data_IF_295000146539
#
_entry.id   IF_295000146539
#
_cell.length_a   1.000
_cell.length_b   1.000
_cell.length_c   1.000
_cell.angle_alpha   90.00
_cell.angle_beta   90.00
_cell.angle_gamma   90.00
#
_symmetry.space_group_name_H-M   'P 1'
#
loop_
_entity.id
_entity.type
_entity.pdbx_description
1 polymer ?
#
# COMPACT_ATOMS: atom_id res chain seq x y z
N UNK A 1 2.82 -42.12 -18.56
CA UNK A 1 1.95 -42.47 -17.36
C UNK A 1 2.81 -41.49 -16.32
N UNK A 2 3.12 -40.17 -16.20
CA UNK A 2 3.69 -39.30 -15.19
C UNK A 2 4.01 -39.78 -13.68
N UNK A 3 4.54 -40.44 -13.11
CA UNK A 3 5.30 -40.71 -11.97
C UNK A 3 5.98 -39.88 -11.03
N UNK A 4 4.47 -38.81 -10.94
CA UNK A 4 4.81 -37.50 -9.85
C UNK A 4 5.62 -38.32 -8.45
N UNK A 5 6.69 -37.85 -8.55
CA UNK A 5 6.98 -38.65 -6.76
C UNK A 5 5.81 -38.15 -5.88
N UNK A 6 6.03 -39.24 -5.06
CA UNK A 6 4.78 -38.81 -3.56
C UNK A 6 5.57 -37.88 -2.75
N UNK A 7 5.59 -36.47 -2.49
CA UNK A 7 6.09 -36.21 -1.74
C UNK A 7 6.01 -36.36 0.02
N UNK A 8 7.33 -36.70 0.62
CA UNK A 8 7.39 -36.50 1.68
C UNK A 8 6.49 -35.39 2.77
N UNK A 9 5.87 -35.70 3.78
CA UNK A 9 5.42 -34.68 4.65
C UNK A 9 5.79 -33.71 5.01
N UNK A 10 7.19 -34.08 5.60
CA UNK A 10 8.04 -32.70 5.50
C UNK A 10 7.96 -31.63 3.91
N UNK A 11 8.04 -32.05 3.11
CA UNK A 11 8.10 -31.54 1.45
C UNK A 11 6.70 -31.02 1.61
N UNK A 12 5.69 -31.36 1.92
CA UNK A 12 4.27 -31.09 1.74
C UNK A 12 4.56 -30.09 2.77
N UNK A 13 4.72 -29.88 3.93
CA UNK A 13 5.01 -28.92 4.72
C UNK A 13 5.58 -27.47 4.09
N UNK A 14 6.65 -27.77 3.96
CA UNK A 14 7.46 -26.80 3.26
C UNK A 14 7.24 -26.08 1.72
N UNK A 15 6.55 -26.68 1.31
CA UNK A 15 5.83 -26.40 0.38
C UNK A 15 4.32 -25.42 0.86
N UNK A 16 3.79 -25.77 1.06
CA UNK A 16 2.53 -25.24 2.20
C UNK A 16 2.64 -23.77 2.94
N UNK A 17 3.66 -23.82 3.35
CA UNK A 17 4.88 -22.52 4.28
C UNK A 17 5.23 -21.61 3.02
N UNK A 18 5.55 -21.76 2.29
CA UNK A 18 6.36 -21.23 0.69
C UNK A 18 5.32 -20.18 0.14
N UNK A 19 4.16 -21.00 0.15
CA UNK A 19 2.96 -20.79 -0.73
C UNK A 19 1.99 -19.42 0.12
N UNK A 20 1.99 -19.95 1.48
CA UNK A 20 1.33 -19.15 2.59
C UNK A 20 2.53 -17.84 2.46
N UNK A 21 3.49 -17.77 2.65
CA UNK A 21 4.42 -16.90 3.02
C UNK A 21 4.50 -15.57 1.18
N UNK A 22 4.18 -16.78 0.33
CA UNK A 22 3.94 -15.64 -0.75
C UNK A 22 2.58 -15.11 -0.73
N UNK A 23 1.87 -15.77 -0.24
CA UNK A 23 0.02 -15.12 0.04
C UNK A 23 0.06 -13.39 0.96
N UNK A 24 0.44 -14.18 1.91
CA UNK A 24 1.17 -12.95 3.07
C UNK A 24 1.64 -12.10 2.30
N UNK A 25 3.31 -12.12 1.56
CA UNK A 25 3.55 -11.25 1.11
C UNK A 25 3.11 -10.04 0.24
N UNK A 26 1.97 -11.04 -1.07
CA UNK A 26 1.12 -10.57 -2.00
C UNK A 26 -0.08 -9.66 -1.35
N UNK A 27 -0.56 -10.18 -0.32
CA UNK A 27 -1.63 -9.23 0.55
C UNK A 27 -1.04 -7.81 1.34
N UNK A 28 -0.15 -7.99 1.64
CA UNK A 28 0.45 -6.75 2.54
C UNK A 28 1.34 -5.96 1.97
N UNK A 29 1.39 -6.11 0.20
CA UNK A 29 1.61 -4.93 -0.89
C UNK A 29 0.11 -4.52 -1.15
N UNK A 30 -0.67 -4.61 -1.27
CA UNK A 30 -2.24 -4.68 -1.75
C UNK A 30 -2.53 -3.74 -0.37
N UNK A 31 -2.49 -4.37 0.85
CA UNK A 31 -3.49 -3.31 1.46
C UNK A 31 -2.20 -1.95 2.01
N UNK A 32 -0.67 -2.11 1.93
CA UNK A 32 -0.03 -1.18 1.58
C UNK A 32 -0.39 0.07 0.65
N UNK A 33 -0.83 -0.46 -0.74
CA UNK A 33 -1.12 -0.01 -1.84
C UNK A 33 -2.69 1.06 -1.40
N UNK A 34 -3.71 0.33 -1.12
CA UNK A 34 -5.16 1.00 -0.39
C UNK A 34 -4.80 1.85 0.40
N UNK A 35 -3.88 1.34 1.29
CA UNK A 35 -4.01 2.35 2.74
C UNK A 35 -2.86 4.04 2.34
N UNK A 36 -1.94 3.57 1.56
CA UNK A 36 -1.19 4.53 0.65
C UNK A 36 -2.20 5.46 0.00
N UNK A 37 -3.24 5.21 -0.47
CA UNK A 37 -4.58 5.36 -1.71
C UNK A 37 -4.76 6.73 -0.61
N UNK A 38 -5.22 6.38 0.61
CA UNK A 38 -6.34 7.14 1.04
C UNK A 38 -5.72 7.90 1.87
N UNK A 39 -4.33 8.04 2.15
CA UNK A 39 -3.76 9.00 3.08
C UNK A 39 -3.34 10.04 1.96
N UNK A 40 -3.22 9.89 0.68
CA UNK A 40 -2.60 10.64 -0.15
C UNK A 40 -1.33 10.19 -0.86
N UNK A 41 -1.13 9.18 -0.48
CA UNK A 41 0.68 9.06 -0.25
C UNK A 41 0.77 7.45 -1.58
N UNK A 42 2.09 7.62 -1.95
CA UNK A 42 2.37 5.95 -2.47
C UNK A 42 2.67 4.99 -2.00
N UNK A 43 2.52 3.92 -2.16
CA UNK A 43 3.31 2.75 -1.58
C UNK A 43 4.73 2.91 -0.90
N UNK A 44 5.58 3.56 -2.08
CA UNK A 44 6.70 3.35 -1.34
C UNK A 44 7.05 4.49 -0.36
N UNK A 45 6.04 5.76 -0.02
CA UNK A 45 6.02 7.05 0.54
C UNK A 45 5.34 6.29 1.59
N UNK A 46 4.43 5.09 1.98
CA UNK A 46 4.13 4.88 2.89
C UNK A 46 5.09 3.50 4.00
N UNK A 47 5.46 2.71 3.25
CA UNK A 47 6.66 1.84 3.28
C UNK A 47 7.61 2.82 3.98
N UNK A 48 8.42 4.36 3.54
CA UNK A 48 9.38 5.03 4.09
C UNK A 48 8.79 5.71 5.58
N UNK A 49 7.78 5.64 5.24
CA UNK A 49 7.14 6.36 6.78
C UNK A 49 7.12 5.27 8.22
N UNK A 50 6.26 4.06 7.29
CA UNK A 50 6.77 2.68 8.59
C UNK A 50 8.59 2.60 9.02
N UNK A 51 9.05 3.09 7.94
CA UNK A 51 10.41 2.42 8.36
C UNK A 51 10.55 3.60 9.29
N UNK A 52 10.35 4.77 9.05
CA UNK A 52 10.91 5.64 10.21
C UNK A 52 9.81 5.98 11.34
N UNK A 53 8.84 5.39 11.44
CA UNK A 53 8.23 5.26 12.90
C UNK A 53 8.53 3.79 13.76
N UNK A 54 9.19 2.76 13.20
CA UNK A 54 9.80 1.98 13.85
C UNK A 54 11.27 1.97 14.75
N UNK A 55 11.86 3.06 13.48
CA UNK A 55 13.59 3.83 13.91
C UNK A 55 12.91 4.30 14.73
N UNK A 56 12.47 5.28 14.86
CA UNK A 56 12.53 6.60 14.91
C UNK A 56 12.88 7.39 14.61
N UNK A 57 13.72 8.90 14.63
CA UNK A 57 14.52 10.02 14.07
C UNK A 57 15.41 9.82 13.75
N UNK A 58 15.53 9.84 12.33
CA UNK A 58 16.84 9.02 11.60
C UNK A 58 17.07 9.87 10.40
N UNK A 59 18.16 9.78 10.28
CA UNK A 59 19.37 10.76 8.95
C UNK A 59 18.42 10.09 7.60
N UNK A 60 18.57 10.91 6.55
CA UNK A 60 18.45 10.45 5.18
C UNK A 60 19.47 9.56 4.60
N UNK A 61 20.46 9.39 5.32
CA UNK A 61 21.44 7.80 4.84
C UNK A 61 21.23 6.65 5.15
N UNK A 62 20.34 6.71 6.62
CA UNK A 62 19.99 5.78 7.65
C UNK A 62 18.88 5.15 6.53
N UNK A 63 17.75 6.21 6.39
CA UNK A 63 16.87 5.59 5.68
C UNK A 63 17.03 5.40 4.52
N UNK A 64 18.08 5.49 3.76
CA UNK A 64 18.52 4.76 2.31
C UNK A 64 18.77 3.59 2.48
N UNK A 65 19.46 3.16 3.55
CA UNK A 65 20.21 2.16 3.95
C UNK A 65 19.20 0.98 4.20
N UNK A 66 17.84 1.22 5.29
CA UNK A 66 16.98 0.59 5.60
C UNK A 66 15.61 0.02 4.39
N UNK A 67 15.61 1.31 3.64
CA UNK A 67 14.50 1.43 2.43
C UNK A 67 14.90 0.41 1.75
N UNK A 68 16.43 0.77 1.13
CA UNK A 68 16.90 0.41 0.09
C UNK A 68 17.24 1.05 -1.44
N UNK A 69 16.51 2.07 -1.36
CA UNK A 69 16.53 2.93 -1.81
C UNK A 69 17.62 3.90 -2.52
N UNK A 70 17.82 4.58 -3.61
CA UNK A 70 18.86 5.30 -3.76
C UNK A 70 18.65 6.66 -2.78
N UNK A 71 19.81 6.95 -2.32
CA UNK A 71 20.04 8.76 -1.57
C UNK A 71 19.09 9.88 -2.39
N UNK A 72 19.39 9.60 -3.55
CA UNK A 72 18.34 10.63 -4.46
C UNK A 72 16.75 10.51 -4.76
N UNK A 73 16.37 8.88 -4.92
CA UNK A 73 14.95 8.36 -4.39
C UNK A 73 14.44 8.64 -2.79
N UNK A 74 15.04 8.55 -2.29
CA UNK A 74 14.96 8.96 -0.71
C UNK A 74 14.87 10.33 -0.34
N UNK A 75 15.68 10.89 -0.63
CA UNK A 75 15.50 12.49 -0.52
C UNK A 75 14.29 12.85 -1.23
N UNK A 76 13.81 12.48 -2.34
CA UNK A 76 12.36 12.53 -3.34
C UNK A 76 11.21 12.29 -2.46
N UNK A 77 11.49 10.87 -1.90
CA UNK A 77 10.46 9.95 -0.78
C UNK A 77 10.31 11.47 0.45
N UNK A 78 11.54 11.59 1.18
CA UNK A 78 11.40 12.49 2.25
C UNK A 78 10.67 14.07 1.51
N UNK A 79 10.84 14.45 0.70
CA UNK A 79 10.25 15.50 0.15
C UNK A 79 8.72 15.74 0.28
N UNK A 80 8.40 14.54 -0.30
CA UNK A 80 7.00 14.23 -0.45
C UNK A 80 6.09 14.06 0.55
N UNK A 81 7.06 13.44 1.95
CA UNK A 81 6.52 13.14 3.54
C UNK A 81 6.11 14.64 4.03
N UNK A 82 6.82 15.35 3.62
CA UNK A 82 7.01 16.35 4.62
C UNK A 82 6.18 17.44 4.15
N UNK A 83 6.19 17.77 2.45
CA UNK A 83 4.94 18.43 1.97
C UNK A 83 3.62 17.93 2.33
N UNK A 84 4.00 16.52 2.39
CA UNK A 84 2.27 16.10 2.54
C UNK A 84 2.08 16.12 4.26
N UNK A 85 3.11 16.99 5.02
CA UNK A 85 2.84 17.10 6.17
C UNK A 85 3.01 15.59 7.41
N UNK A 86 3.33 14.47 6.76
CA UNK A 86 4.09 13.61 8.14
C UNK A 86 4.99 13.16 8.67
N UNK A 87 6.57 13.92 7.82
CA UNK A 87 7.12 14.35 8.56
C UNK A 87 7.88 15.61 8.53
N UNK A 88 9.04 15.75 9.38
CA UNK A 88 9.68 17.22 9.41
C UNK A 88 11.60 16.94 9.81
N UNK A 89 11.81 17.86 8.99
CA UNK A 89 13.30 17.59 9.42
C UNK A 89 13.85 18.44 10.38
N UNK A 90 14.45 18.15 11.13
CA UNK A 90 14.71 18.64 12.32
C UNK A 90 16.50 18.62 12.77
N UNK A 91 17.15 19.40 13.19
CA UNK A 91 18.43 19.09 13.47
C UNK A 91 18.72 18.43 14.45
N UNK A 92 19.94 17.55 14.78
CA UNK A 92 20.46 16.74 15.68
C UNK A 92 20.80 17.32 16.79
N UNK A 93 20.44 17.00 18.00
CA UNK A 93 20.68 18.11 19.49
C UNK A 93 22.37 18.42 19.77
N UNK A 94 23.03 17.18 19.39
CA UNK A 94 24.52 16.99 19.91
C UNK A 94 25.17 17.74 18.72
N UNK A 95 24.59 17.27 17.71
CA UNK A 95 25.18 17.75 15.91
C UNK A 95 24.45 18.36 15.01
N UNK A 96 24.77 19.66 15.54
CA UNK A 96 24.11 20.52 13.98
C UNK A 96 24.20 20.43 12.75
N UNK A 97 24.76 19.77 12.20
CA UNK A 97 25.57 19.58 10.97
C UNK A 97 24.61 18.13 10.92
N UNK A 98 23.95 17.04 11.62
CA UNK A 98 23.22 16.28 11.28
C UNK A 98 21.70 16.46 11.48
N UNK A 99 20.88 16.55 10.22
CA UNK A 99 19.54 16.75 9.76
C UNK A 99 18.69 15.35 10.03
N UNK A 100 18.03 15.14 11.04
CA UNK A 100 16.90 14.11 11.29
C UNK A 100 16.07 14.78 10.60
N UNK A 101 15.30 13.20 10.19
CA UNK A 101 13.82 13.15 9.64
C UNK A 101 12.83 12.30 10.69
N UNK A 102 11.82 12.90 11.10
CA UNK A 102 11.03 12.13 12.47
C UNK A 102 9.48 12.12 11.84
N UNK A 103 8.64 11.34 12.37
CA UNK A 103 7.47 11.54 11.54
C UNK A 103 6.60 12.54 12.68
N UNK A 104 5.79 13.05 12.00
CA UNK A 104 4.76 13.94 13.08
C UNK A 104 3.74 13.03 13.87
N UNK A 105 3.32 13.69 15.52
CA UNK A 105 2.52 12.51 16.16
C UNK A 105 1.45 12.59 15.73
N UNK A 106 0.44 13.61 15.08
CA UNK A 106 -0.61 13.45 14.05
C UNK A 106 -1.28 13.10 13.13
N UNK A 107 0.16 11.89 12.66
CA UNK A 107 -0.02 11.04 11.72
C UNK A 107 -0.39 9.52 12.10
N UNK A 108 0.01 9.45 13.19
CA UNK A 108 -0.74 8.18 13.77
C UNK A 108 -2.03 8.18 13.98
N UNK A 109 -2.54 8.81 14.30
CA UNK A 109 -4.62 9.14 14.52
C UNK A 109 -5.39 8.78 13.20
N UNK A 110 -4.75 9.40 11.72
CA UNK A 110 -4.77 9.36 10.77
C UNK A 110 -4.87 8.00 10.07
N UNK A 111 -3.65 6.94 10.14
CA UNK A 111 -3.40 6.00 9.73
C UNK A 111 -3.80 4.53 10.26
N UNK A 112 -3.50 4.49 11.67
CA UNK A 112 -3.77 3.87 12.53
C UNK A 112 -5.37 2.99 12.38
N UNK A 113 -6.53 4.05 12.23
CA UNK A 113 -8.19 3.50 12.11
C UNK A 113 -8.10 2.54 10.70
N UNK A 114 -7.10 2.77 9.71
CA UNK A 114 -7.23 2.12 8.36
C UNK A 114 -6.76 0.74 8.68
N UNK A 115 -5.91 0.44 9.77
CA UNK A 115 -5.54 -0.45 9.94
C UNK A 115 -6.06 -1.32 11.27
N UNK A 116 -6.95 -0.97 11.67
CA UNK A 116 -8.14 -1.25 13.05
C UNK A 116 -8.28 -2.88 13.05
N UNK A 117 -8.88 -2.99 12.14
CA UNK A 117 -10.03 -4.36 11.76
C UNK A 117 -8.61 -5.15 11.01
N UNK A 118 -7.35 -5.19 10.78
CA UNK A 118 -6.19 -6.09 10.29
C UNK A 118 -5.99 -6.49 11.59
N UNK A 119 -5.58 -5.25 12.45
CA UNK A 119 -4.70 -5.88 13.94
C UNK A 119 -5.84 -6.26 14.89
N UNK A 120 -7.03 -6.48 15.09
CA UNK A 120 -8.15 -6.78 15.40
C UNK A 120 -8.44 -8.57 15.24
N UNK A 121 -8.24 -8.77 14.13
CA UNK A 121 -8.25 -9.72 13.25
C UNK A 121 -7.12 -10.52 13.67
N UNK A 122 -6.13 -10.26 13.81
CA UNK A 122 -4.49 -10.70 14.28
C UNK A 122 -4.64 -10.88 15.66
N UNK A 123 -5.29 -10.33 15.93
CA UNK A 123 -5.51 -10.43 17.55
C UNK A 123 -5.84 -11.23 18.31
N UNK A 124 -6.94 -11.91 17.11
CA UNK A 124 -8.27 -12.95 17.72
C UNK A 124 -7.78 -14.51 17.12
N UNK A 125 -6.39 -14.21 15.50
CA UNK A 125 -5.69 -15.36 15.19
C UNK A 125 -4.71 -15.54 16.57
N UNK A 126 -3.89 -14.66 16.67
CA UNK A 126 -3.02 -14.59 18.28
C UNK A 126 -3.06 -15.50 19.12
N UNK A 127 -4.11 -14.92 19.53
CA UNK A 127 -5.17 -15.87 20.48
C UNK A 127 -5.51 -16.95 21.10
N UNK A 128 -5.13 -17.77 19.55
CA UNK A 128 -5.13 -19.67 19.43
C UNK A 128 -4.07 -20.15 19.34
N UNK A 129 -2.95 -19.49 19.46
CA UNK A 129 -1.63 -20.04 19.75
C UNK A 129 -0.85 -19.70 21.20
N UNK A 130 -0.78 -20.57 21.89
CA UNK A 130 0.05 -20.13 23.25
C UNK A 130 1.65 -19.83 22.96
N UNK A 131 2.22 -19.12 23.62
CA UNK A 131 3.58 -18.46 23.81
C UNK A 131 4.89 -19.02 23.28
N UNK A 132 4.15 -20.45 23.23
CA UNK A 132 5.61 -21.23 22.83
C UNK A 132 5.29 -21.44 21.09
N UNK A 133 4.44 -21.57 20.92
CA UNK A 133 3.86 -21.32 19.28
C UNK A 133 4.16 -20.37 18.80
N UNK A 134 4.08 -19.19 19.07
CA UNK A 134 4.18 -17.71 18.84
C UNK A 134 5.81 -17.52 19.22
N UNK A 135 6.82 -18.00 19.89
CA UNK A 135 8.19 -17.85 19.65
C UNK A 135 8.63 -18.70 18.83
N UNK A 136 8.37 -19.66 18.43
CA UNK A 136 8.72 -20.44 16.97
C UNK A 136 8.32 -19.62 15.69
N UNK A 137 6.95 -18.99 15.99
CA UNK A 137 6.72 -18.54 14.38
C UNK A 137 7.38 -17.06 14.53
N UNK A 138 7.76 -16.39 15.87
CA UNK A 138 8.92 -15.06 15.57
C UNK A 138 10.20 -15.56 15.25
N UNK A 139 10.90 -16.17 15.71
CA UNK A 139 12.22 -16.96 15.06
C UNK A 139 12.44 -17.25 14.02
N UNK A 140 10.95 -18.17 13.64
CA UNK A 140 11.45 -18.17 11.93
C UNK A 140 10.83 -17.14 11.20
N UNK A 141 10.51 -16.03 11.69
CA UNK A 141 10.14 -15.25 10.51
C UNK A 141 11.15 -13.66 10.86
N UNK A 142 11.69 -13.89 12.06
CA UNK A 142 13.23 -13.19 12.18
C UNK A 142 14.21 -13.85 11.13
N UNK A 143 14.71 -15.02 11.08
CA UNK A 143 15.54 -15.54 10.43
C UNK A 143 15.21 -15.64 8.78
N UNK A 144 14.14 -15.70 8.36
CA UNK A 144 13.22 -15.41 7.38
C UNK A 144 13.32 -14.15 6.68
N UNK A 145 12.99 -12.89 7.33
CA UNK A 145 13.56 -11.74 7.50
C UNK A 145 14.71 -11.37 7.15
N UNK A 146 15.85 -11.85 7.89
CA UNK A 146 17.55 -11.81 7.43
C UNK A 146 17.63 -12.44 6.50
N UNK A 147 17.03 -13.28 5.93
CA UNK A 147 17.63 -14.06 4.92
C UNK A 147 17.16 -13.20 3.35
N UNK A 148 15.84 -12.47 3.61
CA UNK A 148 15.42 -12.12 2.66
C UNK A 148 16.48 -10.53 2.57
N UNK A 149 16.46 -9.93 3.37
CA UNK A 149 17.71 -8.58 3.28
C UNK A 149 19.27 -9.00 2.73
N UNK A 150 19.21 -10.35 3.39
CA UNK A 150 20.75 -10.43 2.80
C UNK A 150 20.24 -10.45 0.88
N UNK A 151 18.91 -10.83 0.65
CA UNK A 151 18.49 -11.71 -0.91
C UNK A 151 18.85 -10.38 -1.51
N UNK A 152 17.99 -9.38 -0.86
CA UNK A 152 18.27 -7.92 -1.81
C UNK A 152 19.63 -7.20 -1.70
N UNK A 153 20.46 -6.93 -0.64
CA UNK A 153 21.84 -6.63 -0.82
C UNK A 153 22.27 -7.14 -2.08
N UNK A 154 21.79 -8.97 -2.45
CA UNK A 154 22.65 -9.82 -3.35
C UNK A 154 22.09 -8.95 -4.28
N UNK A 155 20.67 -8.79 -5.08
CA UNK A 155 20.11 -7.89 -6.16
C UNK A 155 20.75 -6.64 -6.37
N UNK A 156 20.88 -5.74 -5.74
CA UNK A 156 21.41 -4.72 -5.59
C UNK A 156 22.62 -4.28 -6.26
N UNK A 157 23.67 -5.10 -6.31
CA UNK A 157 24.76 -5.97 -6.71
C UNK A 157 24.88 -6.44 -8.33
N UNK A 158 23.93 -7.00 -8.80
CA UNK A 158 23.26 -7.98 -10.62
C UNK A 158 23.36 -6.78 -10.83
N UNK A 159 23.56 -6.71 -12.37
CA UNK A 159 23.47 -6.04 -13.34
C UNK A 159 21.75 -6.07 -13.87
N UNK A 160 21.46 -5.05 -13.96
CA UNK A 160 20.28 -5.10 -14.94
C UNK A 160 20.04 -6.31 -15.76
N UNK A 161 19.11 -7.25 -15.73
CA UNK A 161 19.09 -7.96 -17.19
C UNK A 161 18.19 -7.20 -18.28
N UNK A 162 19.10 -7.47 -19.45
CA UNK A 162 19.07 -7.08 -20.56
C UNK A 162 17.30 -7.77 -21.18
N UNK A 163 16.51 -6.97 -21.06
CA UNK A 163 14.77 -7.55 -21.74
C UNK A 163 15.49 -7.72 -22.88
N UNK A 164 16.06 -8.72 -23.32
CA UNK A 164 15.31 -9.09 -25.09
C UNK A 164 14.30 -9.25 -25.28
N UNK A 165 13.70 -7.76 -25.64
CA UNK A 165 12.50 -7.81 -26.22
C UNK A 165 12.02 -8.80 -27.46
N UNK A 166 11.60 -9.72 -27.55
CA UNK A 166 11.62 -10.92 -28.73
C UNK A 166 10.43 -9.19 -29.62
N UNK A 167 11.53 -9.17 -30.68
CA UNK A 167 11.06 -8.49 -31.91
C UNK A 167 9.77 -9.49 -32.42
N UNK A 168 9.40 -8.67 -32.30
CA UNK A 168 7.57 -9.36 -32.84
C UNK A 168 7.89 -8.90 -34.55
N UNK A 169 8.07 -10.01 -34.70
CA UNK A 169 7.90 -9.92 -36.96
C UNK A 169 6.49 -9.06 -36.87
N UNK A 170 6.53 -7.84 -37.93
CA UNK A 170 5.09 -7.39 -38.16
C UNK A 170 4.88 -8.31 -38.73
N UNK A 171 3.94 -9.03 -38.34
CA UNK A 171 2.89 -9.78 -39.51
C UNK A 171 2.33 -8.59 -40.21
N UNK A 172 3.12 -8.07 -41.81
CA UNK A 172 2.32 -7.32 -42.29
C UNK A 172 0.93 -7.98 -43.02
N UNK A 173 -0.23 -7.59 -42.16
CA UNK A 173 -1.48 -7.45 -42.73
C UNK A 173 -1.89 -7.39 -43.98
N UNK A 174 -1.87 -8.29 -44.54
CA UNK A 174 -2.39 -8.34 -46.04
C UNK A 174 -4.10 -7.38 -45.77
N UNK A 175 -4.50 -6.54 -46.62
CA UNK A 175 -5.65 -6.07 -46.82
C UNK A 175 -6.94 -7.07 -46.71
N UNK A 176 -7.68 -7.56 -46.01
CA UNK A 176 -8.66 -8.32 -46.62
C UNK A 176 -9.90 -7.67 -47.24
N UNK A 177 -9.94 -7.79 -48.54
CA UNK A 177 -10.68 -7.06 -49.63
C UNK A 177 -12.27 -7.31 -48.93
N UNK A 178 -13.14 -6.37 -48.94
CA UNK A 178 -14.26 -6.18 -48.50
C UNK A 178 -15.14 -7.19 -49.58
N UNK A 179 -15.80 -8.06 -48.96
CA UNK A 179 -17.22 -8.61 -49.02
C UNK A 179 -18.02 -9.02 -48.24
N UNK A 180 -19.04 -7.85 -47.95
CA UNK A 180 -20.31 -8.66 -47.70
C UNK A 180 -21.76 -7.16 -47.43
N UNK A 181 -22.30 -7.66 -48.21
CA UNK A 181 -23.54 -6.57 -48.70
C UNK A 181 -24.42 -5.84 -47.45
N UNK A 182 -24.71 -5.05 -46.97
CA UNK A 182 -25.59 -3.94 -46.22
C UNK A 182 -27.28 -5.00 -46.64
N UNK A 183 -27.75 -5.05 -45.54
CA UNK A 183 -29.28 -4.90 -45.94
C UNK A 183 -29.55 -3.80 -44.92
N UNK A 184 -30.70 -3.07 -45.71
CA UNK A 184 -31.29 -1.76 -45.38
C UNK A 184 -32.23 -1.77 -43.74
N UNK A 185 -32.49 -1.26 -43.42
CA UNK A 185 -33.30 -0.09 -42.52
C UNK A 185 -34.28 -1.06 -41.77
N UNK A 186 -34.49 -0.85 -40.09
CA UNK A 186 -35.67 -0.62 -39.49
C UNK A 186 -35.49 1.02 -38.58
N UNK A 187 -36.44 1.55 -39.00
CA UNK A 187 -36.54 2.88 -37.83
C UNK A 187 -37.27 2.44 -36.72
N UNK A 188 -36.65 2.50 -35.47
CA UNK A 188 -37.40 2.70 -34.73
C UNK A 188 -37.10 4.11 -34.17
N UNK A 189 -38.67 4.58 -33.90
CA UNK A 189 -39.01 5.89 -33.29
C UNK A 189 -38.38 5.84 -31.18
N UNK A 190 -37.79 7.01 -31.21
CA UNK A 190 -37.58 7.22 -29.88
C UNK A 190 -38.73 7.80 -29.22
N UNK A 191 -39.18 7.16 -28.26
CA UNK A 191 -40.08 7.82 -26.83
C UNK A 191 -39.84 8.55 -26.18
N UNK A 192 -39.94 9.65 -26.16
CA UNK A 192 -39.11 10.21 -25.23
C UNK A 192 -39.75 9.73 -23.63
N UNK A 193 -39.37 9.85 -22.68
CA UNK A 193 -40.20 9.77 -20.87
C UNK A 193 -39.98 10.95 -20.61
N UNK A 194 -40.82 11.22 -20.07
CA UNK A 194 -41.28 12.93 -19.31
C UNK A 194 -40.49 12.93 -18.46
N UNK A 195 -40.33 14.77 -18.07
CA UNK A 195 -40.07 15.56 -17.20
C UNK A 195 -40.76 14.66 -15.80
N UNK A 196 -39.93 14.68 -14.57
CA UNK A 196 -40.64 14.53 -13.52
C UNK A 196 -40.07 16.07 -12.68
N UNK A 197 -41.39 16.67 -12.36
CA UNK A 197 -41.38 18.22 -11.99
C UNK A 197 -40.61 18.26 -10.09
N UNK A 198 -39.78 18.99 -9.80
CA UNK A 198 -39.22 18.97 -8.63
C UNK A 198 -39.97 19.74 -7.58
N UNK A 199 -40.08 19.42 -6.10
CA UNK A 199 -40.34 19.50 -5.09
C UNK A 199 -39.86 20.80 -4.57
N UNK A 200 -41.45 22.27 -4.57
CA UNK A 200 -41.03 22.89 -4.02
C UNK A 200 -40.17 23.49 -3.15
N UNK A 201 -39.41 24.40 -2.61
CA UNK A 201 -38.87 24.58 -1.31
C UNK A 201 -40.04 25.45 -0.81
N UNK A 202 -40.43 25.03 0.32
CA UNK A 202 -40.82 26.26 1.52
C UNK A 202 -40.28 26.57 2.37
N UNK A 203 -39.90 28.17 2.53
CA UNK A 203 -39.16 28.79 3.36
C UNK A 203 -39.68 28.61 4.93
N UNK A 204 -39.11 28.04 5.96
CA UNK A 204 -39.41 28.02 7.10
C UNK A 204 -38.74 29.37 7.63
N UNK A 205 -39.50 30.54 8.36
CA UNK A 205 -39.94 31.50 8.91
C UNK A 205 -38.51 31.20 10.41
N UNK A 206 -37.60 32.15 10.81
CA UNK A 206 -36.65 31.86 12.10
C UNK A 206 -37.26 31.60 13.71
N UNK A 207 -36.30 31.33 13.88
CA UNK A 207 -36.50 31.35 15.39
C UNK A 207 -35.01 31.60 15.84
N UNK A 208 -35.02 32.93 17.10
CA UNK A 208 -33.68 33.15 17.33
C UNK A 208 -33.72 32.51 18.71
N UNK A 209 -32.43 31.95 18.54
CA UNK A 209 -32.24 31.25 20.08
C UNK A 209 -31.57 32.51 21.50
N UNK A 210 -32.50 32.12 22.35
CA UNK A 210 -32.64 33.14 23.55
C UNK A 210 -30.88 33.02 24.32
N UNK A 211 -30.79 33.85 24.57
CA UNK A 211 -29.35 34.22 25.71
C UNK A 211 -29.78 33.50 26.85
N UNK A 212 -28.97 32.53 27.92
CA UNK A 212 -29.23 32.91 29.06
C UNK A 212 -28.25 33.41 29.91
N UNK A 213 -28.44 34.37 30.84
CA UNK A 213 -28.48 35.54 31.85
C UNK A 213 -27.72 34.65 33.12
N UNK A 214 -26.44 35.69 33.28
CA UNK A 214 -25.40 35.39 33.96
C UNK A 214 -26.11 35.45 35.40
N UNK A 215 -25.77 33.94 36.40
CA UNK A 215 -25.68 34.57 37.82
C UNK A 215 -24.37 34.57 38.72
N UNK A 216 -24.19 35.88 38.93
CA UNK A 216 -22.94 35.94 39.94
C UNK A 216 -23.48 35.04 40.93
N UNK A 217 -22.57 34.03 42.11
CA UNK A 217 -22.58 33.92 43.33
C UNK A 217 -21.07 33.35 43.41
#
# INVERSE_FOLDING_TARGET
>A
MSNTPVRTPRERLLAALDEVIRKVGAQAVLISDLVATRVGLNSTDLECLDLLQLAGPTTAGQMSLHSGLTTGATTAVIDRLERAGFVQRRRHPDDRRVVLVEVLDHCGPHIEPLYRELHEGLMKVNARYSNRELDVVVRYLSEALEAGARHVSWLQTQPALSHHRPRHKSVTSEPIAAAHARPASARVSATRPAATPRPRRTARRGQEPQRPSARRK
#
